data_IF_661249647845
#
_entry.id   IF_661249647845
#
_cell.length_a   1.000
_cell.length_b   1.000
_cell.length_c   1.000
_cell.angle_alpha   90.00
_cell.angle_beta   90.00
_cell.angle_gamma   90.00
#
_symmetry.space_group_name_H-M   'P 1'
#
loop_
_entity.id
_entity.type
_entity.pdbx_description
1 polymer ?
#
# COMPACT_ATOMS: atom_id res chain seq x y z
N UNK A 1 6.39 14.97 8.23
CA UNK A 1 5.50 13.77 7.85
C UNK A 1 6.11 12.89 9.97
N UNK A 2 7.32 12.13 10.80
CA UNK A 2 7.20 11.82 11.72
C UNK A 2 7.12 12.98 13.10
N UNK A 3 7.95 13.74 12.69
CA UNK A 3 7.72 15.38 13.32
C UNK A 3 6.24 15.49 13.88
N UNK A 4 5.36 15.86 12.65
CA UNK A 4 4.06 16.02 12.58
C UNK A 4 3.25 14.87 13.25
N UNK A 5 2.92 13.80 12.69
CA UNK A 5 2.59 12.64 13.78
C UNK A 5 3.03 12.41 14.79
N UNK A 6 4.12 12.43 15.85
CA UNK A 6 4.46 12.80 17.03
C UNK A 6 3.93 13.96 17.67
N UNK A 7 3.91 14.64 16.92
CA UNK A 7 3.24 16.39 17.95
C UNK A 7 1.48 15.97 17.61
N UNK A 8 1.24 15.31 17.00
CA UNK A 8 -0.50 15.46 16.49
C UNK A 8 -0.81 14.32 17.79
N UNK A 9 -0.05 13.04 17.87
CA UNK A 9 0.17 12.28 18.92
C UNK A 9 0.22 12.31 20.81
N UNK A 10 0.84 13.52 21.05
CA UNK A 10 1.52 14.43 21.99
C UNK A 10 -0.43 14.89 22.33
N UNK A 11 -0.53 15.59 21.10
CA UNK A 11 -1.91 16.51 21.22
C UNK A 11 -3.21 15.80 21.99
N UNK A 12 -3.69 14.46 20.88
CA UNK A 12 -4.60 13.41 21.25
C UNK A 12 -4.53 12.94 22.43
N UNK A 13 -3.57 13.08 22.97
CA UNK A 13 -3.24 12.21 24.19
C UNK A 13 -3.57 12.37 26.08
N UNK A 14 -4.55 12.31 26.66
CA UNK A 14 -5.03 12.47 28.05
C UNK A 14 -4.37 11.13 28.34
N UNK A 15 -3.28 10.88 28.94
CA UNK A 15 -2.62 9.98 29.79
C UNK A 15 -2.17 8.33 28.99
N UNK A 16 -1.92 8.80 27.96
CA UNK A 16 -1.22 7.12 26.94
C UNK A 16 0.59 7.88 26.64
N UNK A 17 1.49 7.52 27.58
CA UNK A 17 2.48 7.68 27.45
C UNK A 17 3.69 6.69 25.82
N UNK A 18 2.94 6.31 25.13
CA UNK A 18 3.35 4.89 24.49
C UNK A 18 3.17 5.22 22.81
N UNK A 19 2.90 6.26 22.25
CA UNK A 19 2.65 6.43 20.59
C UNK A 19 4.03 7.24 20.12
N UNK A 20 4.61 6.47 19.41
CA UNK A 20 6.12 6.96 18.88
C UNK A 20 6.07 6.32 17.34
N UNK A 21 6.91 7.07 16.69
CA UNK A 21 7.27 7.13 15.21
C UNK A 21 8.93 7.04 14.99
N UNK A 22 9.32 5.78 14.12
CA UNK A 22 10.87 5.45 13.18
C UNK A 22 11.07 5.82 12.06
N UNK A 23 11.87 5.79 11.15
CA UNK A 23 11.92 5.80 10.09
C UNK A 23 12.99 4.74 9.74
N UNK A 24 12.92 3.84 8.89
CA UNK A 24 13.07 2.85 8.59
C UNK A 24 12.73 2.19 7.51
N UNK A 25 13.36 0.67 6.47
CA UNK A 25 12.71 0.65 5.57
C UNK A 25 13.34 -0.91 5.91
N UNK A 26 12.32 -1.75 6.35
CA UNK A 26 12.45 -3.20 6.74
C UNK A 26 12.87 -4.40 5.51
N UNK A 27 12.21 -3.87 3.93
CA UNK A 27 11.84 -4.14 2.75
C UNK A 27 13.10 -4.03 1.87
N UNK A 28 14.09 -3.18 2.22
CA UNK A 28 15.21 -3.27 1.22
C UNK A 28 16.17 -4.30 1.28
N UNK A 29 15.99 -5.65 0.55
CA UNK A 29 16.71 -6.82 0.92
C UNK A 29 18.41 -6.81 0.71
N UNK A 30 18.71 -5.57 0.09
CA UNK A 30 20.18 -5.28 0.60
C UNK A 30 20.50 -5.01 2.02
N UNK A 31 20.00 -4.68 2.81
CA UNK A 31 19.81 -4.31 3.85
C UNK A 31 18.34 -4.67 5.06
N UNK A 32 19.04 -6.01 5.47
CA UNK A 32 17.45 -6.96 5.56
C UNK A 32 17.45 -6.53 7.30
N UNK A 33 18.00 -6.00 8.20
CA UNK A 33 18.37 -5.88 9.57
C UNK A 33 18.34 -4.27 9.64
N UNK A 34 17.74 -3.40 9.34
CA UNK A 34 18.99 -1.75 9.36
C UNK A 34 18.88 -1.50 10.48
N UNK A 35 19.96 -0.66 11.10
CA UNK A 35 19.93 -0.72 12.51
C UNK A 35 19.35 0.29 13.20
N UNK A 36 18.55 1.44 12.28
CA UNK A 36 17.38 1.70 12.86
C UNK A 36 16.04 1.30 13.83
N UNK A 37 16.06 0.10 13.52
CA UNK A 37 14.50 -0.84 13.28
C UNK A 37 15.60 -2.49 13.87
N UNK A 38 16.57 -2.41 14.66
CA UNK A 38 17.31 -3.60 15.49
C UNK A 38 17.40 -3.76 16.62
N UNK A 39 17.00 -2.43 17.44
CA UNK A 39 16.64 -2.20 19.13
C UNK A 39 15.64 -3.61 19.23
N UNK A 40 15.42 -3.83 20.59
CA UNK A 40 14.71 -5.42 20.91
C UNK A 40 13.26 -4.79 21.25
N UNK A 41 13.37 -3.24 21.21
CA UNK A 41 12.00 -2.45 20.75
C UNK A 41 11.29 -3.27 19.91
N UNK A 42 11.68 -3.16 18.82
CA UNK A 42 11.06 -3.53 17.57
C UNK A 42 10.64 -4.78 16.79
N UNK A 43 10.79 -5.71 18.27
CA UNK A 43 10.17 -7.43 18.09
C UNK A 43 9.35 -7.66 19.41
N UNK A 44 8.78 -8.86 18.97
CA UNK A 44 8.20 -9.53 20.31
C UNK A 44 6.25 -8.52 20.24
N UNK A 45 5.98 -8.18 19.12
CA UNK A 45 4.84 -7.37 19.17
C UNK A 45 3.90 -8.45 19.38
N UNK A 46 2.53 -8.03 19.87
CA UNK A 46 1.50 -8.99 19.42
C UNK A 46 0.76 -9.05 18.41
N UNK A 47 0.72 -7.78 17.69
CA UNK A 47 0.12 -7.39 16.52
C UNK A 47 0.71 -6.69 15.89
N UNK A 48 1.24 -6.71 14.34
CA UNK A 48 2.25 -5.41 13.41
C UNK A 48 0.68 -5.79 12.16
N UNK A 49 0.44 -3.87 12.04
CA UNK A 49 -0.71 -3.71 10.84
C UNK A 49 -0.15 -3.04 9.78
N UNK A 50 -0.39 -3.32 8.47
CA UNK A 50 -0.24 -2.48 7.85
C UNK A 50 -1.48 -2.26 7.03
N UNK A 51 -2.10 -0.63 7.24
CA UNK A 51 -3.41 -0.47 6.26
C UNK A 51 -2.66 0.55 4.64
N UNK A 52 -3.57 -0.06 4.02
CA UNK A 52 -3.38 0.35 2.48
C UNK A 52 -1.78 0.24 2.41
N UNK A 53 -1.04 -0.30 2.53
CA UNK A 53 0.08 0.19 2.22
C UNK A 53 0.75 -1.49 1.56
N UNK A 54 0.01 -2.44 1.30
CA UNK A 54 0.79 -3.53 0.40
C UNK A 54 1.05 -3.59 -1.03
N UNK A 55 -0.22 -2.61 -1.38
CA UNK A 55 0.07 -2.25 -2.94
C UNK A 55 1.05 -1.57 -3.54
N UNK A 56 2.18 -1.28 -2.50
CA UNK A 56 2.96 -0.10 -2.86
C UNK A 56 4.58 -1.60 -2.46
N UNK A 57 4.34 -2.43 -1.82
CA UNK A 57 5.84 -3.47 -2.04
C UNK A 57 5.66 -4.09 -3.55
N UNK A 58 6.96 -4.24 -3.51
CA UNK A 58 7.46 -4.71 -4.89
C UNK A 58 7.21 -6.38 -4.40
N UNK A 59 7.51 -7.14 -2.95
CA UNK A 59 7.28 -8.38 -3.12
C UNK A 59 6.95 -8.87 -1.32
N UNK A 60 5.33 -8.62 -1.75
CA UNK A 60 4.71 -9.35 -0.75
C UNK A 60 4.98 -10.00 0.14
N UNK A 61 5.14 -11.27 -0.15
CA UNK A 61 6.16 -12.38 0.61
C UNK A 61 6.80 -12.23 1.32
N UNK A 62 8.16 -11.69 0.76
CA UNK A 62 8.79 -11.15 1.76
C UNK A 62 9.02 -10.06 2.30
N UNK A 63 8.10 -8.96 2.38
CA UNK A 63 7.26 -8.18 3.19
C UNK A 63 6.44 -8.66 4.34
N UNK A 64 5.86 -9.33 3.97
CA UNK A 64 5.37 -10.27 5.28
C UNK A 64 5.91 -11.01 5.75
N UNK A 65 6.91 -11.72 5.57
CA UNK A 65 8.33 -12.32 6.00
C UNK A 65 8.98 -11.75 7.64
N UNK A 66 9.38 -10.81 6.99
CA UNK A 66 10.14 -9.54 7.29
C UNK A 66 9.25 -8.87 8.69
N UNK A 67 7.78 -8.56 7.78
CA UNK A 67 6.99 -8.05 9.42
C UNK A 67 6.42 -9.55 10.59
N UNK A 68 6.54 -10.31 10.29
CA UNK A 68 6.69 -11.59 10.72
C UNK A 68 7.79 -12.08 11.48
N UNK A 69 8.74 -11.46 11.21
CA UNK A 69 9.83 -11.54 12.15
C UNK A 69 9.95 -10.81 13.75
N UNK A 70 9.25 -9.73 12.98
CA UNK A 70 8.74 -8.87 14.20
C UNK A 70 7.92 -8.97 15.32
N UNK A 71 7.30 -9.98 15.30
CA UNK A 71 6.31 -10.72 15.90
C UNK A 71 6.68 -11.70 17.34
N UNK A 72 5.71 -11.66 18.03
CA UNK A 72 6.36 -12.95 18.80
C UNK A 72 5.52 -13.89 17.80
N UNK A 73 6.58 -15.52 18.90
CA UNK A 73 5.42 -16.08 18.69
C UNK A 73 3.93 -16.47 18.80
N UNK A 74 3.05 -16.81 17.93
CA UNK A 74 1.57 -16.60 18.10
C UNK A 74 0.95 -15.29 17.94
N UNK A 75 2.05 -14.30 17.63
CA UNK A 75 1.64 -12.79 17.31
C UNK A 75 0.85 -12.87 16.03
N UNK A 76 0.49 -11.60 15.82
CA UNK A 76 -0.09 -11.39 14.54
C UNK A 76 0.17 -10.53 13.25
N UNK A 77 -0.15 -10.87 11.89
CA UNK A 77 -0.20 -9.37 11.01
C UNK A 77 -0.99 -9.71 10.22
N UNK A 78 -2.17 -8.44 10.46
CA UNK A 78 -3.28 -7.48 10.15
C UNK A 78 -2.91 -7.06 8.54
N UNK A 79 -3.57 -7.32 7.52
CA UNK A 79 -3.49 -5.83 6.90
C UNK A 79 -5.05 -5.45 5.94
N UNK A 80 -4.77 -4.14 5.83
CA UNK A 80 -6.02 -3.83 5.00
C UNK A 80 -5.53 -3.33 3.74
N UNK A 81 -6.49 -3.48 2.27
CA UNK A 81 -5.65 -3.09 1.20
C UNK A 81 -7.62 -3.04 0.05
N UNK A 82 -7.28 -3.24 -1.21
CA UNK A 82 -8.00 -2.98 -1.98
C UNK A 82 -8.96 -4.72 -2.86
N UNK A 83 -9.62 -4.72 -2.38
CA UNK A 83 -10.26 -6.29 -3.52
C UNK A 83 -10.48 -5.94 -4.85
N UNK A 84 -10.05 -6.84 -5.67
CA UNK A 84 -10.17 -7.01 -7.11
C UNK A 84 -11.57 -6.98 -6.99
N UNK A 85 -11.81 -6.25 -8.59
CA UNK A 85 -13.51 -6.28 -8.83
C UNK A 85 -14.50 -5.37 -7.65
N UNK A 86 -13.72 -5.37 -6.83
CA UNK A 86 -14.08 -4.34 -5.62
C UNK A 86 -14.98 -3.08 -5.79
N UNK A 87 -14.33 -2.27 -6.68
CA UNK A 87 -14.94 -0.74 -7.60
C UNK A 87 -16.11 -0.66 -7.77
N UNK A 88 -16.56 0.38 -7.31
CA UNK A 88 -17.88 0.61 -7.77
C UNK A 88 -17.78 2.25 -8.76
N UNK A 89 -18.58 2.69 -9.56
CA UNK A 89 -18.77 3.94 -10.16
C UNK A 89 -19.67 4.57 -9.15
N UNK A 90 -19.56 5.80 -9.27
CA UNK A 90 -20.52 7.03 -8.67
C UNK A 90 -20.94 8.02 -9.51
N UNK A 91 -22.59 8.20 -9.21
CA UNK A 91 -23.30 9.24 -10.07
C UNK A 91 -22.81 10.82 -10.09
N UNK A 92 -23.44 11.72 -10.76
CA UNK A 92 -23.18 13.43 -10.49
C UNK A 92 -23.69 13.28 -8.48
N UNK A 93 -24.90 12.27 -8.03
CA UNK A 93 -25.58 12.74 -6.99
C UNK A 93 -24.96 12.03 -6.30
N UNK A 94 -23.65 11.58 -5.85
CA UNK A 94 -22.37 10.81 -5.11
C UNK A 94 -23.27 9.06 -4.86
N UNK A 95 -23.95 8.26 -5.52
CA UNK A 95 -25.05 7.92 -5.60
C UNK A 95 -24.08 6.29 -5.76
N UNK A 96 -23.79 5.05 -5.47
CA UNK A 96 -23.42 3.90 -6.10
C UNK A 96 -24.15 3.44 -7.35
N UNK A 97 -23.87 3.57 -8.69
CA UNK A 97 -24.34 3.26 -9.96
C UNK A 97 -24.54 1.30 -10.38
N UNK A 98 -25.42 0.70 -10.05
CA UNK A 98 -25.69 -0.81 -9.72
C UNK A 98 -25.25 -1.41 -11.45
N UNK A 99 -24.75 -2.30 -11.23
CA UNK A 99 -23.59 -2.90 -12.35
C UNK A 99 -22.56 -2.79 -12.44
N UNK A 100 -22.55 -1.23 -11.89
CA UNK A 100 -20.43 -0.80 -12.12
C UNK A 100 -19.77 -1.62 -11.41
N UNK A 101 -20.17 -2.76 -10.61
CA UNK A 101 -18.97 -3.68 -10.14
C UNK A 101 -17.75 -3.68 -11.32
N UNK A 102 -16.11 -3.64 -10.77
CA UNK A 102 -15.17 -3.83 -11.81
C UNK A 102 -14.03 -3.35 -11.20
N UNK A 103 -12.85 -3.05 -11.97
CA UNK A 103 -11.88 -2.67 -11.48
C UNK A 103 -11.80 -1.14 -11.81
N UNK A 104 -11.79 -0.12 -11.54
CA UNK A 104 -11.94 1.52 -12.02
C UNK A 104 -10.75 2.22 -11.67
N UNK A 105 -10.00 1.66 -10.23
CA UNK A 105 -8.94 2.29 -9.93
C UNK A 105 -7.28 2.26 -10.99
N UNK A 106 -7.66 1.19 -12.25
CA UNK A 106 -6.48 1.08 -12.78
C UNK A 106 -7.21 2.09 -14.23
N UNK A 107 -4.99 2.98 -14.29
CA UNK A 107 -5.79 3.63 -15.66
C UNK A 107 -6.27 2.66 -16.60
N UNK A 108 -7.44 2.93 -17.28
CA UNK A 108 -8.35 2.90 -18.17
C UNK A 108 -7.38 3.39 -19.36
N UNK A 109 -6.63 2.81 -19.98
CA UNK A 109 -6.23 2.60 -21.63
C UNK A 109 -7.46 2.22 -22.20
N UNK A 110 -8.25 3.08 -22.35
CA UNK A 110 -9.42 2.69 -23.90
C UNK A 110 -8.83 1.95 -25.38
N UNK A 111 -8.52 1.04 -25.12
CA UNK A 111 -8.62 0.63 -26.58
C UNK A 111 -9.56 0.61 -27.17
N UNK A 112 -10.15 1.94 -27.95
CA UNK A 112 -10.97 1.97 -28.61
C UNK A 112 -10.80 2.02 -30.31
N UNK A 113 -10.95 1.39 -31.13
CA UNK A 113 -10.87 1.16 -32.49
C UNK A 113 -10.93 2.11 -33.35
N UNK A 114 -10.68 2.72 -34.05
CA UNK A 114 -10.52 2.94 -35.43
C UNK A 114 -10.97 4.10 -35.92
N UNK A 115 -10.23 5.37 -36.67
CA UNK A 115 -10.45 5.98 -37.71
C UNK A 115 -9.11 6.23 -38.08
N UNK A 116 -8.23 5.65 -39.32
CA UNK A 116 -7.28 6.14 -39.96
C UNK A 116 -7.72 7.83 -41.04
N UNK A 117 -6.61 8.35 -40.64
CA UNK A 117 -6.54 9.89 -41.71
C UNK A 117 -5.08 10.13 -41.34
N UNK A 118 -3.75 9.95 -42.36
CA UNK A 118 -2.38 9.84 -43.22
C UNK A 118 -2.39 11.43 -42.91
N UNK A 119 -1.73 11.87 -42.50
CA UNK A 119 -0.08 13.03 -43.01
C UNK A 119 0.69 12.80 -42.39
N UNK A 120 1.97 12.88 -43.14
CA UNK A 120 3.12 12.59 -43.06
C UNK A 120 3.57 13.91 -42.43
N UNK A 121 4.91 14.16 -41.48
CA UNK A 121 5.88 15.13 -42.18
C UNK A 121 6.96 14.61 -40.86
N UNK A 122 8.40 14.35 -41.47
CA UNK A 122 9.34 14.37 -40.76
C UNK A 122 9.57 15.78 -40.16
N UNK A 123 10.22 15.34 -38.56
CA UNK A 123 11.33 16.47 -38.62
C UNK A 123 11.91 15.72 -37.34
N UNK A 124 13.32 15.73 -37.16
CA UNK A 124 14.41 15.56 -36.34
C UNK A 124 14.48 16.86 -35.79
N UNK A 125 14.72 16.82 -34.11
CA UNK A 125 16.06 17.31 -33.36
C UNK A 125 15.80 16.63 -31.72
N UNK A 126 17.44 16.45 -31.49
CA UNK A 126 17.76 15.79 -29.95
C UNK A 126 17.37 16.76 -28.61
N UNK A 127 17.20 15.92 -27.95
CA UNK A 127 17.61 16.66 -26.53
C UNK A 127 18.03 15.58 -25.44
N UNK A 128 19.54 15.32 -25.61
CA UNK A 128 19.36 14.83 -23.74
C UNK A 128 18.94 15.20 -22.81
N UNK A 129 18.57 14.04 -21.96
CA UNK A 129 18.44 14.43 -20.79
C UNK A 129 19.94 13.42 -19.43
N UNK A 130 20.47 14.33 -19.23
CA UNK A 130 21.05 13.77 -18.50
C UNK A 130 20.35 13.06 -16.82
N UNK A 131 20.32 12.18 -16.32
CA UNK A 131 20.26 11.56 -15.34
C UNK A 131 21.00 12.13 -14.02
N UNK A 132 20.33 12.39 -13.37
CA UNK A 132 21.19 13.26 -12.17
C UNK A 132 19.80 12.77 -10.95
N UNK A 133 19.86 11.50 -10.47
CA UNK A 133 18.75 11.38 -8.82
C UNK A 133 19.40 11.95 -7.97
N UNK A 134 18.35 12.91 -7.91
CA UNK A 134 19.35 13.55 -6.28
C UNK A 134 17.76 13.61 -5.47
N UNK A 135 17.93 12.26 -4.37
CA UNK A 135 16.51 12.16 -3.69
C UNK A 135 16.97 13.81 -2.46
N UNK A 136 16.26 14.89 -3.04
CA UNK A 136 16.25 15.80 -1.84
C UNK A 136 15.20 16.58 -1.77
N UNK A 137 14.46 15.69 -1.57
CA UNK A 137 12.98 16.00 -0.66
C UNK A 137 12.22 15.67 0.70
N UNK A 138 13.30 15.57 1.56
CA UNK A 138 12.64 14.86 2.56
C UNK A 138 12.42 16.27 3.33
N UNK A 139 12.42 17.31 3.20
CA UNK A 139 12.06 18.50 3.91
C UNK A 139 11.28 19.28 3.31
N UNK A 140 10.59 19.42 1.73
CA UNK A 140 9.34 19.85 1.05
C UNK A 140 8.04 19.76 2.00
N UNK A 141 7.44 20.35 2.83
CA UNK A 141 6.09 20.55 3.05
C UNK A 141 5.23 20.36 1.68
N UNK A 142 4.66 18.84 1.77
CA UNK A 142 4.11 18.71 0.65
C UNK A 142 2.57 19.65 0.49
N UNK A 143 1.98 20.08 -0.13
CA UNK A 143 0.84 20.80 -0.23
C UNK A 143 0.32 19.64 -0.19
N UNK A 144 -0.88 19.54 0.32
CA UNK A 144 -2.46 18.39 0.24
C UNK A 144 -2.94 18.95 -0.92
N UNK A 145 -3.03 19.97 -1.69
CA UNK A 145 -3.83 20.23 -2.49
C UNK A 145 -2.89 20.08 -4.27
N UNK A 146 -1.72 20.13 -4.05
CA UNK A 146 -1.04 19.53 -4.94
C UNK A 146 -1.82 18.48 -6.12
N UNK A 147 -2.06 18.75 -7.29
CA UNK A 147 -2.95 17.97 -8.06
C UNK A 147 -2.24 18.12 -9.50
N UNK A 148 -0.83 18.30 -9.33
CA UNK A 148 0.34 18.41 -10.61
C UNK A 148 0.41 17.25 -11.45
N UNK A 149 0.31 17.41 -12.76
CA UNK A 149 0.15 15.98 -13.48
C UNK A 149 1.61 15.40 -12.93
N UNK A 150 2.88 16.20 -12.13
CA UNK A 150 4.40 15.81 -11.66
C UNK A 150 3.63 14.43 -10.81
N UNK A 151 3.24 15.08 -9.81
CA UNK A 151 2.96 14.39 -8.58
C UNK A 151 1.85 13.68 -8.95
N UNK A 152 0.78 13.11 -9.45
CA UNK A 152 0.15 12.35 -9.81
C UNK A 152 1.06 10.99 -11.18
N UNK A 153 2.16 11.67 -11.76
CA UNK A 153 2.75 10.25 -12.16
C UNK A 153 3.65 9.64 -11.00
N UNK A 154 4.34 10.76 -9.96
CA UNK A 154 5.32 10.13 -8.81
C UNK A 154 4.24 9.14 -8.01
N UNK A 155 3.14 9.20 -7.61
CA UNK A 155 1.95 8.47 -6.93
C UNK A 155 2.17 7.24 -7.99
N UNK A 156 1.79 7.17 -8.49
CA UNK A 156 0.86 6.21 -9.79
C UNK A 156 2.46 5.28 -9.69
N UNK A 157 3.43 6.28 -10.02
CA UNK A 157 4.71 4.83 -10.12
C UNK A 157 5.33 4.19 -8.87
N UNK A 158 4.14 4.56 -7.67
CA UNK A 158 4.32 3.87 -6.10
C UNK A 158 3.81 2.50 -5.98
N UNK A 159 2.76 2.56 -6.72
CA UNK A 159 1.70 1.67 -6.74
C UNK A 159 2.10 0.23 -7.43
N UNK A 160 2.33 -0.72 -6.78
CA UNK A 160 3.19 -1.79 -7.59
C UNK A 160 2.08 -2.92 -8.12
N UNK A 161 0.54 -2.95 -6.91
CA UNK A 161 -0.66 -3.69 -7.39
C UNK A 161 -1.55 -3.18 -7.18
N UNK A 162 -2.57 -2.89 -7.74
CA UNK A 162 -3.63 -2.29 -8.00
C UNK A 162 -5.04 -2.54 -6.39
N UNK A 163 -4.52 -3.98 -6.57
CA UNK A 163 -5.81 -5.23 -6.05
C UNK A 163 -5.57 -6.25 -5.65
N UNK A 164 -6.17 -7.19 -4.38
CA UNK A 164 -5.71 -8.17 -4.45
C UNK A 164 -6.72 -9.04 -4.66
N UNK A 165 -6.69 -10.04 -4.59
CA UNK A 165 -7.31 -11.08 -4.71
C UNK A 165 -7.42 -11.95 -3.49
N UNK A 166 -8.64 -12.38 -2.77
CA UNK A 166 -8.85 -13.56 -2.05
C UNK A 166 -7.92 -14.55 -2.08
N UNK A 167 -7.72 -15.24 -2.95
CA UNK A 167 -7.03 -16.44 -2.68
C UNK A 167 -5.61 -15.88 -2.81
N UNK A 168 -4.86 -14.45 -3.72
CA UNK A 168 -4.31 -14.37 -3.78
C UNK A 168 -3.41 -13.40 -2.17
N UNK A 169 -4.23 -13.38 -1.69
CA UNK A 169 -3.83 -13.01 -0.17
C UNK A 169 -3.39 -14.06 0.74
N UNK A 170 -4.54 -15.10 0.51
CA UNK A 170 -4.37 -15.89 1.39
C UNK A 170 -2.81 -16.70 1.07
N UNK A 171 -2.54 -16.88 -0.15
CA UNK A 171 -1.50 -17.31 -1.21
C UNK A 171 0.09 -17.13 -0.40
N UNK A 172 0.13 -15.60 -0.90
CA UNK A 172 1.47 -15.01 -0.09
C UNK A 172 1.61 -14.80 1.54
N UNK A 173 0.41 -14.88 2.31
CA UNK A 173 0.61 -15.23 3.77
C UNK A 173 0.87 -16.52 4.31
N UNK A 174 0.90 -17.26 3.41
CA UNK A 174 1.09 -18.90 3.58
C UNK A 174 2.43 -19.10 3.55
N UNK A 175 2.74 -18.37 1.94
CA UNK A 175 4.10 -18.62 1.34
C UNK A 175 5.19 -17.78 2.59
N UNK A 176 4.66 -16.36 3.26
CA UNK A 176 5.87 -16.32 4.19
C UNK A 176 5.61 -16.54 5.48
N UNK A 177 4.93 -17.76 5.79
CA UNK A 177 4.99 -18.71 6.73
C UNK A 177 3.93 -18.45 7.95
N UNK A 178 2.95 -17.67 7.49
CA UNK A 178 1.89 -17.29 8.45
C UNK A 178 1.08 -19.07 8.67
N UNK A 179 0.15 -19.13 9.74
CA UNK A 179 -0.80 -20.09 9.94
C UNK A 179 -2.16 -19.31 10.59
N UNK A 180 -3.06 -20.18 10.36
CA UNK A 180 -4.35 -19.52 10.68
C UNK A 180 -5.01 -18.19 9.89
N UNK A 181 -4.56 -18.22 7.90
CA UNK A 181 -5.23 -16.88 7.61
C UNK A 181 -6.66 -17.17 6.94
N UNK A 182 -6.51 -15.64 7.49
CA UNK A 182 -7.98 -15.67 7.14
C UNK A 182 -7.87 -14.09 6.21
N UNK A 183 -9.01 -14.18 5.39
CA UNK A 183 -9.27 -12.92 4.69
C UNK A 183 -11.02 -12.63 4.80
N UNK A 184 -10.97 -11.72 4.68
CA UNK A 184 -12.35 -10.54 4.75
C UNK A 184 -12.42 -10.00 4.02
N UNK A 185 -13.64 -9.40 2.56
CA UNK A 185 -14.18 -8.39 2.40
C UNK A 185 -15.29 -7.78 3.20
N UNK A 186 -15.26 -6.27 3.53
CA UNK A 186 -15.82 -5.48 4.53
C UNK A 186 -17.18 -5.57 3.60
N UNK A 187 -18.66 -5.55 3.69
CA UNK A 187 -19.60 -5.37 3.55
C UNK A 187 -19.99 -4.17 2.93
N UNK A 188 -19.35 -3.06 3.56
CA UNK A 188 -19.67 -1.46 3.22
C UNK A 188 -18.46 -0.94 2.55
N UNK A 189 -18.46 0.14 1.67
CA UNK A 189 -17.34 0.25 0.46
C UNK A 189 -17.11 1.46 1.47
N UNK A 190 -15.61 2.18 0.82
CA UNK A 190 -14.83 3.11 0.77
C UNK A 190 -15.19 4.16 -0.02
N UNK A 191 -15.94 5.31 -0.04
CA UNK A 191 -15.54 6.23 -1.24
C UNK A 191 -14.52 7.24 -0.95
N UNK A 192 -13.79 6.80 -2.24
CA UNK A 192 -12.45 7.72 -2.64
C UNK A 192 -12.71 8.19 -3.87
N UNK A 193 -11.91 9.40 -4.08
CA UNK A 193 -11.59 10.40 -5.09
C UNK A 193 -10.17 9.83 -5.25
N UNK A 194 -10.01 9.59 -6.72
CA UNK A 194 -8.14 8.96 -7.04
C UNK A 194 -8.04 9.30 -8.58
N UNK A 195 -7.07 10.00 -9.06
CA UNK A 195 -6.95 10.45 -9.98
C UNK A 195 -8.37 11.13 -11.00
N UNK A 196 -8.65 11.56 -10.15
CA UNK A 196 -10.24 12.70 -11.15
C UNK A 196 -11.37 11.41 -10.92
N UNK A 197 -11.26 10.28 -10.69
CA UNK A 197 -12.29 9.16 -10.65
C UNK A 197 -12.70 9.20 -9.55
N UNK A 198 -13.99 9.52 -8.98
CA UNK A 198 -15.19 8.97 -7.79
C UNK A 198 -15.52 7.60 -8.01
N UNK A 199 -15.45 6.80 -6.85
CA UNK A 199 -15.48 5.16 -6.77
C UNK A 199 -15.64 5.02 -5.22
N UNK A 200 -16.73 3.97 -5.58
CA UNK A 200 -16.95 3.33 -3.89
C UNK A 200 -15.81 2.03 -4.12
N UNK A 201 -14.56 2.31 -3.36
CA UNK A 201 -13.87 0.61 -2.98
C UNK A 201 -14.36 -0.15 -2.17
N UNK A 202 -14.07 -1.65 -2.16
CA UNK A 202 -14.14 -2.69 -1.52
C UNK A 202 -12.95 -3.17 -0.95
N UNK A 203 -13.18 -2.56 0.52
CA UNK A 203 -11.54 -3.35 1.27
C UNK A 203 -11.80 -4.42 1.78
N UNK A 204 -10.63 -5.27 1.73
CA UNK A 204 -10.62 -6.58 2.49
C UNK A 204 -9.22 -6.05 3.65
N UNK A 205 -9.72 -7.04 4.39
CA UNK A 205 -8.99 -7.40 5.72
C UNK A 205 -8.41 -9.07 5.42
N UNK A 206 -7.14 -9.13 5.79
CA UNK A 206 -6.28 -10.61 5.92
C UNK A 206 -5.88 -10.00 7.64
N UNK A 207 -5.64 -11.29 7.75
CA UNK A 207 -4.58 -11.71 9.21
C UNK A 207 -4.44 -13.25 8.88
N UNK A 208 -2.46 -12.89 9.54
CA UNK A 208 -2.21 -14.34 9.79
C UNK A 208 -1.64 -14.23 10.89
N UNK A 209 -1.11 -15.67 11.34
CA UNK A 209 -0.61 -15.77 12.87
C UNK A 209 0.59 -16.21 12.25
N UNK A 210 2.00 -16.01 13.09
CA UNK A 210 3.24 -16.64 13.30
C UNK A 210 2.89 -17.86 14.08
N UNK A 211 3.62 -18.71 13.54
CA UNK A 211 3.68 -19.80 14.28
C UNK A 211 4.13 -20.03 15.80
N UNK A 212 3.46 -20.31 16.58
CA UNK A 212 4.26 -21.06 17.81
C UNK A 212 5.17 -22.37 17.53
N UNK A 213 6.29 -21.84 17.76
CA UNK A 213 7.88 -22.52 17.62
C UNK A 213 6.69 -23.97 18.86
N UNK A 214 6.64 -25.27 18.71
CA UNK A 214 6.74 -26.09 19.38
C UNK A 214 8.06 -26.54 20.42
N UNK A 215 7.62 -27.14 21.85
CA UNK A 215 8.73 -27.09 22.32
C UNK A 215 8.96 -27.98 22.24
N UNK A 216 10.28 -27.83 21.74
CA UNK A 216 10.92 -29.61 21.53
C UNK A 216 11.25 -30.21 23.16
N UNK A 217 10.40 -31.23 23.33
CA UNK A 217 10.97 -32.44 24.75
C UNK A 217 11.28 -33.01 23.87
N UNK A 218 12.79 -32.30 24.50
CA UNK A 218 14.40 -32.76 25.17
C UNK A 218 14.76 -33.14 26.77
#
# INVERSE_FOLDING_TARGET
>A
MISEYTTRAAQSSSNHPTITATNGDLFDKSNPSPPALSSPQYFNFDIATVGFGFHHFEDVVYAAGQLKQRLRPGGVLVINDFLEGGDVLVDEGGNMVEGSEGVHAVHSHNHGHGHDHGHGHHHGHGHGHKHADADADAETTHDTDDTSPALHKKMSASIVVQHFTVDGVRKFFTEAGFVDVDVVALKDKSYMEFGGKKMYRTILFAKGRRPVAEKSEL
#
